data_IF_485034698747
#
_entry.id   IF_485034698747
#
_cell.length_a   1.000
_cell.length_b   1.000
_cell.length_c   1.000
_cell.angle_alpha   90.00
_cell.angle_beta   90.00
_cell.angle_gamma   90.00
#
_symmetry.space_group_name_H-M   'P 1'
#
loop_
_entity.id
_entity.type
_entity.pdbx_description
1 polymer ?
#
# COMPACT_ATOMS: atom_id res chain seq x y z
N UNK A 1 27.79 71.32 -18.44
CA UNK A 1 26.71 70.59 -18.15
C UNK A 1 26.64 68.99 -19.42
N UNK A 2 26.35 68.47 -18.97
CA UNK A 2 25.90 67.07 -19.34
C UNK A 2 24.75 66.26 -18.43
N UNK A 3 23.36 65.94 -18.77
CA UNK A 3 22.63 65.10 -18.17
C UNK A 3 22.77 63.64 -18.76
N UNK A 4 22.71 62.87 -17.57
CA UNK A 4 22.54 61.49 -17.48
C UNK A 4 20.99 60.85 -17.84
N UNK A 5 20.63 60.76 -19.36
CA UNK A 5 19.52 59.77 -19.74
C UNK A 5 19.45 58.51 -18.75
N UNK A 6 17.73 58.16 -18.64
CA UNK A 6 16.90 57.57 -18.38
C UNK A 6 17.17 56.01 -18.69
N UNK A 7 17.96 54.95 -17.68
CA UNK A 7 18.03 53.99 -17.42
C UNK A 7 17.21 53.12 -16.48
N UNK A 8 15.79 53.80 -16.24
CA UNK A 8 14.66 53.32 -14.84
C UNK A 8 13.36 52.47 -15.42
N UNK A 9 13.60 52.76 -17.02
CA UNK A 9 11.99 52.45 -17.74
C UNK A 9 12.41 50.33 -18.09
N UNK A 10 13.69 50.11 -18.63
CA UNK A 10 14.10 48.70 -18.80
C UNK A 10 13.86 47.27 -17.45
N UNK A 11 14.02 48.03 -16.45
CA UNK A 11 13.92 47.01 -15.52
C UNK A 11 12.39 46.62 -14.39
N UNK A 12 11.66 47.34 -14.91
CA UNK A 12 9.77 47.33 -14.81
C UNK A 12 9.51 46.12 -15.61
N UNK A 13 9.42 45.91 -16.97
CA UNK A 13 9.29 44.94 -17.81
C UNK A 13 9.41 43.38 -18.09
N UNK A 14 10.76 43.24 -16.88
CA UNK A 14 11.47 41.82 -16.34
C UNK A 14 10.88 41.36 -14.99
N UNK A 15 10.32 42.08 -14.42
CA UNK A 15 10.00 41.93 -12.70
C UNK A 15 8.51 41.66 -13.09
N UNK A 16 7.41 41.63 -13.97
CA UNK A 16 6.09 41.68 -14.22
C UNK A 16 6.12 39.94 -14.70
N UNK A 17 7.31 39.24 -15.17
CA UNK A 17 6.63 37.88 -15.69
C UNK A 17 7.04 36.38 -15.36
N UNK A 18 7.33 36.52 -13.73
CA UNK A 18 7.53 34.83 -12.93
C UNK A 18 6.77 35.15 -11.75
N UNK A 19 5.37 35.23 -11.72
CA UNK A 19 4.33 34.79 -10.83
C UNK A 19 3.22 34.07 -11.73
N UNK A 20 3.26 33.63 -13.33
CA UNK A 20 2.31 32.78 -13.53
C UNK A 20 2.48 30.95 -12.27
N UNK A 21 1.28 30.97 -11.23
CA UNK A 21 1.61 29.71 -10.99
C UNK A 21 1.58 28.95 -11.69
N UNK A 22 2.51 28.15 -11.80
CA UNK A 22 2.26 26.71 -12.15
C UNK A 22 1.53 26.36 -12.14
N UNK A 23 0.52 25.76 -13.19
CA UNK A 23 -0.40 25.37 -13.54
C UNK A 23 0.05 24.02 -13.29
N UNK A 24 -0.63 22.77 -11.91
CA UNK A 24 -0.39 21.79 -11.80
C UNK A 24 -0.51 20.97 -13.04
N UNK A 25 0.27 20.60 -13.72
CA UNK A 25 0.36 19.66 -14.65
C UNK A 25 -0.47 18.86 -14.38
N UNK A 26 -1.10 18.32 -14.17
CA UNK A 26 -2.25 16.99 -14.11
C UNK A 26 -1.35 16.15 -15.17
N UNK A 27 -0.63 15.31 -14.50
CA UNK A 27 -0.38 14.29 -15.13
C UNK A 27 -1.42 12.83 -15.10
N UNK A 28 -2.27 12.77 -16.12
CA UNK A 28 -2.84 12.00 -16.07
C UNK A 28 -2.52 10.75 -15.47
N UNK A 29 -3.55 10.49 -14.04
CA UNK A 29 -3.60 9.15 -13.62
C UNK A 29 -3.04 8.25 -14.51
N UNK A 30 -2.43 7.18 -14.00
CA UNK A 30 -1.87 5.83 -14.85
C UNK A 30 -2.84 4.82 -14.85
N UNK A 31 -3.41 4.13 -16.19
CA UNK A 31 -5.02 3.18 -15.79
C UNK A 31 -4.91 2.43 -14.94
N UNK A 32 -6.15 2.02 -14.40
CA UNK A 32 -6.36 1.32 -13.39
C UNK A 32 -7.43 0.68 -14.02
N UNK A 33 -7.45 -0.62 -12.68
CA UNK A 33 -8.32 -2.21 -13.04
C UNK A 33 -9.18 -2.32 -11.94
N UNK A 34 -10.45 -2.10 -11.63
CA UNK A 34 -10.96 -2.14 -10.62
C UNK A 34 -12.27 -3.25 -10.88
N UNK A 35 -12.48 -3.58 -8.98
CA UNK A 35 -13.49 -4.61 -8.95
C UNK A 35 -14.33 -4.64 -7.69
N UNK A 36 -15.45 -5.27 -7.63
CA UNK A 36 -16.01 -5.55 -6.41
C UNK A 36 -16.93 -6.78 -6.44
N UNK A 37 -16.43 -7.98 -7.14
CA UNK A 37 -17.05 -8.87 -6.99
C UNK A 37 -15.78 -10.45 -6.69
N UNK A 38 -16.22 -11.19 -6.00
CA UNK A 38 -15.98 -12.03 -5.46
C UNK A 38 -14.14 -11.64 -4.69
N UNK A 39 -14.17 -10.49 -3.76
CA UNK A 39 -12.53 -9.80 -3.35
C UNK A 39 -12.23 -10.82 -2.65
N UNK A 40 -12.47 -11.47 -1.84
CA UNK A 40 -12.35 -12.49 -1.07
C UNK A 40 -11.12 -13.85 -1.64
N UNK A 41 -11.74 -14.13 -2.78
CA UNK A 41 -11.46 -15.43 -3.94
C UNK A 41 -10.26 -14.86 -4.68
N UNK A 42 -10.30 -13.46 -5.01
CA UNK A 42 -9.05 -13.31 -6.16
C UNK A 42 -8.16 -12.68 -5.09
N UNK A 43 -7.06 -12.94 -5.98
CA UNK A 43 -5.55 -13.02 -5.15
C UNK A 43 -5.04 -11.62 -5.58
N UNK A 44 -4.24 -10.81 -5.05
CA UNK A 44 -3.15 -10.17 -5.25
C UNK A 44 -1.67 -10.32 -5.61
N UNK A 45 -1.45 -9.23 -6.16
CA UNK A 45 0.56 -9.35 -5.95
C UNK A 45 0.64 -7.59 -6.07
N UNK A 46 1.35 -7.37 -4.82
CA UNK A 46 1.98 -5.84 -5.36
C UNK A 46 3.75 -5.93 -5.32
N UNK A 47 4.41 -5.77 -5.67
CA UNK A 47 6.15 -6.23 -6.37
C UNK A 47 6.75 -4.85 -6.13
N UNK A 48 7.97 -5.26 -5.62
CA UNK A 48 9.82 -4.37 -6.27
C UNK A 48 10.32 -5.75 -6.24
N UNK A 49 11.42 -5.04 -6.37
CA UNK A 49 12.65 -6.40 -6.87
C UNK A 49 13.39 -6.75 -5.79
N UNK A 50 12.98 -6.43 -4.34
CA UNK A 50 12.87 -6.96 -3.15
C UNK A 50 12.47 -7.32 -1.97
N UNK A 51 11.21 -7.09 -2.32
CA UNK A 51 9.85 -7.27 -1.73
C UNK A 51 8.77 -7.72 -2.19
N UNK A 52 8.02 -8.47 -1.51
CA UNK A 52 6.52 -8.43 -2.36
C UNK A 52 5.71 -8.84 -1.68
N UNK A 53 4.23 -8.53 -1.50
CA UNK A 53 3.34 -8.47 -0.89
C UNK A 53 2.19 -9.07 -1.69
N UNK A 54 1.62 -10.89 -0.96
CA UNK A 54 0.73 -11.55 -1.52
C UNK A 54 -0.77 -11.08 -0.48
N UNK A 55 -1.88 -11.52 -1.13
CA UNK A 55 -3.01 -11.15 -0.32
C UNK A 55 -4.47 -11.53 -1.37
N UNK A 56 -5.21 -11.40 -0.90
CA UNK A 56 -6.92 -11.18 -1.27
C UNK A 56 -7.47 -10.44 -2.29
N UNK A 57 -8.21 -9.76 -2.53
CA UNK A 57 -8.37 -8.23 -3.34
C UNK A 57 -9.39 -7.69 -1.72
N UNK A 58 -9.80 -8.58 -1.08
CA UNK A 58 -10.37 -7.73 -0.28
C UNK A 58 -9.52 -7.15 1.18
N UNK A 59 -8.31 -7.51 0.87
CA UNK A 59 -7.21 -7.06 2.09
C UNK A 59 -6.75 -7.79 2.85
N UNK A 60 -7.00 -9.32 2.32
CA UNK A 60 -6.83 -10.46 3.22
C UNK A 60 -5.73 -11.31 3.15
N UNK A 61 -5.54 -11.97 4.15
CA UNK A 61 -4.04 -12.53 4.38
C UNK A 61 -4.63 -13.99 4.90
N UNK A 62 -5.36 -14.90 3.94
CA UNK A 62 -5.97 -16.37 4.43
C UNK A 62 -4.88 -16.99 3.71
N UNK A 63 -4.68 -18.07 4.66
CA UNK A 63 -3.85 -19.59 4.25
C UNK A 63 -4.15 -19.87 2.37
N UNK A 64 -3.18 -19.65 2.11
CA UNK A 64 -3.05 -19.61 0.19
C UNK A 64 -1.51 -20.17 -0.29
N UNK A 65 -1.72 -21.09 -1.25
CA UNK A 65 -0.98 -21.38 -2.50
C UNK A 65 -0.93 -22.53 -2.21
N UNK A 66 0.39 -23.03 -2.85
CA UNK A 66 0.46 -24.74 -2.92
C UNK A 66 2.33 -25.13 -2.72
N UNK A 67 3.12 -24.12 -3.15
CA UNK A 67 4.84 -24.14 -3.34
C UNK A 67 5.11 -24.03 -1.93
N UNK A 68 4.60 -23.11 -0.96
CA UNK A 68 4.45 -22.89 -0.09
C UNK A 68 3.27 -23.01 0.97
N UNK A 69 2.78 -24.21 0.78
CA UNK A 69 1.67 -24.86 1.52
C UNK A 69 1.02 -23.97 2.27
N UNK A 70 -0.17 -23.38 1.98
CA UNK A 70 -1.11 -22.41 2.81
C UNK A 70 -0.13 -21.34 3.43
N UNK A 71 0.71 -20.93 3.15
CA UNK A 71 1.97 -20.25 3.82
C UNK A 71 2.12 -18.82 2.96
N UNK A 72 1.70 -19.23 1.14
CA UNK A 72 1.97 -18.24 0.33
C UNK A 72 2.01 -16.67 0.79
N UNK A 73 0.35 -16.32 1.13
CA UNK A 73 0.35 -15.14 1.79
C UNK A 73 1.31 -14.10 2.33
N UNK A 74 0.95 -12.66 2.66
CA UNK A 74 1.72 -12.46 3.64
C UNK A 74 3.34 -11.06 2.79
N UNK A 75 3.63 -11.04 3.76
CA UNK A 75 4.96 -9.48 3.21
C UNK A 75 6.06 -10.15 3.13
N UNK A 76 6.81 -10.30 2.23
CA UNK A 76 7.72 -11.27 1.85
C UNK A 76 8.85 -10.06 1.67
N UNK A 77 10.18 -10.25 2.12
CA UNK A 77 11.67 -9.98 1.57
C UNK A 77 12.73 -11.09 1.14
N UNK A 78 12.60 -11.67 -0.21
CA UNK A 78 13.12 -12.47 -0.29
C UNK A 78 14.60 -13.03 0.40
N UNK A 79 15.43 -13.40 0.89
CA UNK A 79 14.74 -15.15 0.96
C UNK A 79 13.57 -15.46 1.93
N UNK A 80 13.48 -14.40 2.57
CA UNK A 80 12.45 -14.98 4.42
C UNK A 80 10.80 -14.09 3.71
N UNK A 81 10.08 -14.74 4.57
CA UNK A 81 8.69 -13.96 4.65
C UNK A 81 8.86 -13.61 5.82
N UNK A 82 8.06 -12.28 6.06
CA UNK A 82 8.29 -11.71 7.50
C UNK A 82 7.02 -11.16 7.92
N UNK A 83 5.75 -11.01 7.40
CA UNK A 83 4.68 -11.09 7.86
C UNK A 83 3.47 -11.88 7.19
N UNK A 84 2.35 -12.94 8.01
CA UNK A 84 1.69 -13.35 7.77
C UNK A 84 0.24 -12.43 7.23
N UNK A 85 0.62 -11.05 7.94
CA UNK A 85 -0.39 -10.30 7.51
C UNK A 85 -0.63 -8.89 8.13
N UNK A 86 -1.10 -7.61 8.02
CA UNK A 86 -1.50 -6.76 8.77
C UNK A 86 -2.65 -5.93 8.69
N UNK A 87 -3.32 -6.11 9.65
CA UNK A 87 -4.07 -5.35 9.94
C UNK A 87 -4.83 -4.19 11.05
N UNK A 88 -5.54 -3.40 10.47
CA UNK A 88 -6.37 -2.44 10.72
C UNK A 88 -7.55 -2.37 11.64
N UNK A 89 -7.61 -0.91 12.72
CA UNK A 89 -8.69 -0.89 13.59
C UNK A 89 -9.16 0.81 13.59
N UNK A 90 -10.43 0.90 14.13
CA UNK A 90 -10.32 1.90 14.55
C UNK A 90 -11.26 2.06 15.69
N UNK A 91 -10.72 2.07 16.83
CA UNK A 91 -10.97 2.03 18.11
C UNK A 91 -10.70 0.26 18.44
N UNK A 92 -11.73 0.08 19.26
CA UNK A 92 -11.68 -1.16 19.60
C UNK A 92 -12.01 -2.36 18.23
N UNK A 93 -12.35 -1.33 17.41
CA UNK A 93 -13.36 -2.37 16.07
C UNK A 93 -12.38 -2.64 14.90
N UNK A 94 -12.01 -3.80 14.37
CA UNK A 94 -11.37 -4.01 13.82
C UNK A 94 -11.66 -3.77 12.06
N UNK A 95 -11.31 -3.18 11.07
CA UNK A 95 -11.72 -2.58 9.50
C UNK A 95 -12.00 -4.03 8.97
N UNK A 96 -12.90 -4.21 8.62
CA UNK A 96 -13.81 -4.83 7.35
C UNK A 96 -13.04 -5.51 5.78
N UNK A 97 -13.43 -6.66 5.68
CA UNK A 97 -12.69 -6.65 4.10
C UNK A 97 -13.20 -5.88 3.21
N UNK A 98 -12.17 -5.56 2.36
CA UNK A 98 -12.84 -3.99 1.05
C UNK A 98 -13.76 -4.14 0.43
N UNK A 99 -13.98 -3.37 0.15
CA UNK A 99 -15.56 -3.06 -0.75
C UNK A 99 -15.14 -2.91 -2.42
N UNK A 100 -14.05 -2.60 -2.56
CA UNK A 100 -13.57 -2.40 -3.76
C UNK A 100 -12.23 -2.62 -3.77
N UNK A 101 -11.77 -3.27 -5.11
CA UNK A 101 -9.99 -3.13 -5.16
C UNK A 101 -9.96 -3.10 -6.68
N UNK A 102 -8.77 -1.77 -6.75
CA UNK A 102 -8.27 -1.03 -7.94
C UNK A 102 -6.50 -1.72 -8.04
N UNK A 103 -6.12 -1.82 -9.04
CA UNK A 103 -4.92 -1.99 -9.31
C UNK A 103 -4.31 -1.39 -10.30
N UNK A 104 -3.35 -0.49 -9.79
CA UNK A 104 -2.76 0.71 -10.72
C UNK A 104 -1.20 0.48 -11.36
N UNK A 105 -0.27 0.56 -11.81
CA UNK A 105 1.24 0.47 -12.27
C UNK A 105 1.68 0.73 -10.79
N UNK A 106 2.61 -0.20 -10.17
CA UNK A 106 2.89 -0.05 -9.07
C UNK A 106 2.10 -0.86 -7.92
N UNK A 107 0.96 0.13 -7.78
CA UNK A 107 0.28 -0.16 -6.26
C UNK A 107 -1.33 -1.13 -6.66
N UNK A 108 -1.41 -1.19 -5.60
CA UNK A 108 -3.20 -1.31 -5.19
C UNK A 108 -3.72 -0.89 -4.36
N UNK A 109 -5.13 -0.23 -4.07
CA UNK A 109 -5.85 0.27 -3.55
C UNK A 109 -6.90 -0.21 -3.34
N UNK A 110 -7.54 -0.33 -2.27
CA UNK A 110 -8.86 -1.01 -1.37
C UNK A 110 -9.26 0.28 -1.01
N UNK A 111 -10.82 0.51 -1.27
CA UNK A 111 -11.54 1.02 -0.48
C UNK A 111 -12.57 -0.17 0.86
N UNK A 112 -11.99 0.54 2.23
CA UNK A 112 -12.01 0.02 3.30
C UNK A 112 -13.54 0.18 3.47
N UNK A 113 -14.02 -0.56 4.45
CA UNK A 113 -15.84 -0.24 5.72
C UNK A 113 -15.16 0.53 6.66
N UNK A 114 -15.56 1.74 6.53
CA UNK A 114 -15.57 2.96 7.14
C UNK A 114 -16.68 3.09 8.44
N UNK A 115 -16.73 3.97 9.14
CA UNK A 115 -17.49 4.15 10.77
C UNK A 115 -17.97 5.66 11.02
N UNK A 116 -19.22 6.03 11.15
CA UNK A 116 -19.53 7.20 11.50
C UNK A 116 -19.41 8.12 10.82
N UNK A 117 -19.64 8.00 9.33
CA UNK A 117 -18.97 8.65 8.02
C UNK A 117 -17.89 8.82 7.58
N UNK A 118 -16.83 7.90 8.32
CA UNK A 118 -15.00 8.30 7.85
C UNK A 118 -15.32 7.46 6.89
N UNK A 119 -15.00 7.61 5.75
CA UNK A 119 -14.00 7.04 4.54
C UNK A 119 -12.58 6.27 4.80
N UNK A 120 -12.42 5.25 4.16
CA UNK A 120 -11.48 4.64 4.42
C UNK A 120 -11.05 3.84 2.99
N UNK A 121 -9.48 4.69 3.07
CA UNK A 121 -8.68 3.58 2.15
C UNK A 121 -7.54 3.29 2.25
N UNK A 122 -6.86 2.07 1.64
CA UNK A 122 -5.67 1.61 2.03
C UNK A 122 -5.21 1.54 0.21
N UNK A 123 -3.70 1.56 0.37
CA UNK A 123 -2.73 1.70 -0.67
C UNK A 123 -1.79 0.86 -0.53
N UNK A 124 -1.34 -0.02 -0.97
CA UNK A 124 -0.17 -0.45 -0.69
C UNK A 124 0.97 -0.78 -2.24
N UNK A 125 1.99 -0.49 -1.91
CA UNK A 125 2.96 0.14 -2.55
C UNK A 125 4.43 -0.68 -2.38
N UNK A 126 5.27 -1.70 -3.48
CA UNK A 126 6.79 -1.82 -2.64
C UNK A 126 7.29 -0.74 -3.80
N UNK A 127 8.34 -0.12 -3.46
CA UNK A 127 9.64 0.25 -4.23
C UNK A 127 10.45 -0.29 -4.41
N UNK A 128 11.03 -0.28 -5.63
CA UNK A 128 12.01 -0.30 -6.58
C UNK A 128 13.68 -0.42 -5.37
N UNK A 129 14.47 -1.21 -5.19
CA UNK A 129 15.75 -1.23 -4.53
C UNK A 129 15.57 -1.35 -2.71
N UNK A 130 14.31 -1.47 -2.58
CA UNK A 130 14.14 -1.50 -1.24
C UNK A 130 13.09 -2.75 -0.11
N UNK A 131 13.93 -3.74 0.18
CA UNK A 131 13.12 -4.37 1.20
C UNK A 131 12.22 -4.05 2.28
N UNK A 132 10.75 -3.69 1.68
CA UNK A 132 9.79 -2.52 2.24
C UNK A 132 8.76 -2.81 1.29
N UNK A 133 6.83 -3.08 2.57
CA UNK A 133 6.19 -2.62 1.58
C UNK A 133 5.75 -1.49 2.44
N UNK A 134 5.41 -0.48 1.70
CA UNK A 134 4.18 1.03 2.04
C UNK A 134 2.87 0.29 2.12
N UNK A 135 2.67 0.76 3.22
CA UNK A 135 1.03 0.62 3.59
C UNK A 135 0.52 1.92 4.17
N UNK A 136 0.12 2.76 2.98
CA UNK A 136 -0.59 3.94 3.38
C UNK A 136 -2.31 3.91 3.82
N UNK A 137 -2.66 4.35 4.62
CA UNK A 137 -4.15 4.32 4.92
C UNK A 137 -4.42 6.09 4.95
N UNK A 138 -5.29 6.48 3.65
CA UNK A 138 -6.40 7.38 3.91
C UNK A 138 -7.30 7.42 4.75
N UNK A 139 -7.68 8.49 5.59
CA UNK A 139 -9.13 8.73 6.21
C UNK A 139 -9.80 9.86 5.89
N UNK A 140 -10.95 9.91 5.26
CA UNK A 140 -11.64 11.59 5.18
C UNK A 140 -12.63 11.64 5.57
N UNK A 141 -12.57 12.49 6.88
CA UNK A 141 -13.78 13.04 7.58
C UNK A 141 -15.14 13.25 6.57
N UNK A 142 -16.40 12.90 7.25
CA UNK A 142 -17.53 13.91 6.84
C UNK A 142 -17.27 15.33 7.27
N UNK A 143 -18.70 15.91 7.26
CA UNK A 143 -18.92 16.79 7.74
C UNK A 143 -18.53 17.91 9.17
N UNK A 144 -17.90 16.69 10.03
CA UNK A 144 -17.91 17.39 11.18
C UNK A 144 -16.06 16.54 11.52
N UNK A 145 -15.58 17.38 12.80
CA UNK A 145 -14.11 16.76 12.67
C UNK A 145 -14.22 15.73 14.24
N UNK A 146 -13.46 14.54 13.37
CA UNK A 146 -13.67 13.33 14.12
C UNK A 146 -11.88 12.96 14.53
N UNK A 147 -12.36 12.38 16.46
CA UNK A 147 -11.01 11.88 16.54
C UNK A 147 -11.07 10.54 16.93
N UNK A 148 -10.26 9.65 16.24
CA UNK A 148 -10.21 8.54 17.01
C UNK A 148 -9.18 7.69 17.05
N UNK A 149 -8.67 6.38 17.84
CA UNK A 149 -7.44 5.61 17.84
C UNK A 149 -7.63 4.84 16.33
N UNK A 150 -5.81 4.84 15.95
CA UNK A 150 -6.01 3.98 14.94
C UNK A 150 -5.21 2.62 16.07
N UNK A 151 -5.74 1.45 15.42
CA UNK A 151 -5.55 0.22 15.94
C UNK A 151 -4.51 -0.55 14.54
N UNK A 152 -3.33 -0.94 14.82
CA UNK A 152 -2.69 -1.72 13.78
C UNK A 152 -2.41 -3.02 14.95
N UNK A 153 -2.65 -3.93 13.67
CA UNK A 153 -1.35 -5.32 14.36
C UNK A 153 -0.58 -6.31 13.21
N UNK A 154 0.52 -6.90 13.48
CA UNK A 154 0.80 -7.03 12.20
C UNK A 154 1.42 -8.41 12.71
N UNK A 155 0.48 -9.47 12.46
CA UNK A 155 1.24 -10.99 12.34
C UNK A 155 2.20 -11.50 11.78
N UNK A 156 3.59 -11.53 12.60
CA UNK A 156 4.69 -12.34 11.69
C UNK A 156 4.91 -13.49 11.90
N UNK A 157 5.46 -14.48 10.99
CA UNK A 157 5.62 -15.63 10.99
C UNK A 157 6.76 -15.56 10.20
N UNK A 158 8.00 -15.88 10.84
CA UNK A 158 9.27 -15.64 9.90
C UNK A 158 9.59 -17.03 9.58
N UNK A 159 9.52 -17.06 8.17
CA UNK A 159 9.68 -18.39 7.89
C UNK A 159 10.37 -18.29 6.32
N UNK A 160 11.60 -18.93 5.89
CA UNK A 160 11.96 -19.48 5.09
C UNK A 160 11.42 -19.34 3.73
N UNK A 161 11.77 -18.73 2.42
CA UNK A 161 11.02 -19.28 0.93
C UNK A 161 11.04 -20.65 0.22
N UNK A 162 11.85 -21.06 0.95
CA UNK A 162 12.76 -22.42 1.13
C UNK A 162 13.04 -23.39 1.82
N UNK A 163 12.74 -24.46 2.38
CA UNK A 163 11.88 -25.76 1.04
C UNK A 163 10.64 -25.28 0.87
N UNK A 164 10.02 -25.92 -0.44
CA UNK A 164 8.80 -26.12 -0.63
C UNK A 164 8.05 -27.43 -0.24
N UNK A 165 6.69 -27.08 -0.32
CA UNK A 165 6.25 -28.77 0.28
C UNK A 165 6.35 -29.48 -0.61
N UNK A 166 6.77 -29.89 -1.80
CA UNK A 166 7.15 -30.40 -2.52
C UNK A 166 8.55 -31.17 -2.47
N UNK A 167 8.99 -30.47 -1.85
CA UNK A 167 10.98 -30.69 -2.34
C UNK A 167 11.04 -31.73 -1.13
N UNK A 168 12.72 -32.38 -1.14
CA UNK A 168 13.19 -32.68 -0.17
C UNK A 168 14.93 -31.62 0.24
N UNK A 169 14.74 -31.58 1.72
CA UNK A 169 13.65 -31.68 2.66
C UNK A 169 12.84 -30.82 2.35
N UNK A 170 10.60 -30.90 2.77
CA UNK A 170 9.84 -30.26 2.85
C UNK A 170 9.57 -28.85 3.16
N UNK A 171 8.93 -28.28 3.23
CA UNK A 171 9.03 -26.85 3.93
C UNK A 171 7.90 -27.63 5.51
N UNK A 172 7.15 -28.48 4.73
CA UNK A 172 6.88 -29.42 6.27
C UNK A 172 7.19 -29.89 7.58
N UNK A 173 8.18 -29.98 7.12
CA UNK A 173 9.76 -30.89 8.39
C UNK A 173 10.08 -29.43 9.09
N UNK A 174 10.23 -28.38 8.58
CA UNK A 174 10.43 -27.02 9.46
C UNK A 174 9.51 -25.94 9.92
N UNK A 175 8.35 -26.06 8.96
CA UNK A 175 7.58 -24.91 9.17
C UNK A 175 6.02 -25.87 9.81
N UNK A 176 6.34 -26.14 11.24
CA UNK A 176 5.71 -26.59 11.96
C UNK A 176 4.62 -25.63 12.80
N UNK A 177 3.53 -26.37 13.57
CA UNK A 177 2.73 -25.13 14.35
C UNK A 177 3.66 -24.89 15.98
N UNK A 178 3.71 -24.01 16.13
CA UNK A 178 4.31 -23.71 17.83
C UNK A 178 3.96 -24.80 18.73
N UNK A 179 5.01 -24.82 19.60
CA UNK A 179 4.68 -26.63 20.75
C UNK A 179 4.93 -25.69 22.40
N UNK A 180 4.68 -24.51 22.18
CA UNK A 180 4.68 -23.70 23.35
C UNK A 180 3.52 -22.71 23.37
N UNK A 181 3.23 -23.43 24.60
CA UNK A 181 1.81 -23.05 25.21
C UNK A 181 1.42 -21.31 26.10
#
# INVERSE_FOLDING_TARGET
>A
MPRPLAWGLFLVLVLLSLALPAAAQSVPDSPTLSTTSRLDERRYVTTGDRAYEVGTEAGRYPAMGFHTRGEMGGVWSPPIKLLDGIWFGIGNKWIGPATRFTSGYGHVKMNLPGRNGLRVARTDFVPNGKRAVLVGLKFTAGDADQSFALKMDAHSELMGAYPWGETTPSQTTFNLPDSVA
#
